data_IF_526082690353
#
_entry.id   IF_526082690353
#
_cell.length_a   1.000
_cell.length_b   1.000
_cell.length_c   1.000
_cell.angle_alpha   90.00
_cell.angle_beta   90.00
_cell.angle_gamma   90.00
#
_symmetry.space_group_name_H-M   'P 1'
#
loop_
_entity.id
_entity.type
_entity.pdbx_description
1 polymer ?
#
# COMPACT_ATOMS: atom_id res chain seq x y z
N UNK A 1 -0.99 -15.64 -27.54
CA UNK A 1 -0.59 -14.47 -27.06
C UNK A 1 -1.82 -14.38 -25.71
N UNK A 2 -0.60 -14.30 -24.69
CA UNK A 2 -1.32 -14.49 -23.09
C UNK A 2 -1.89 -12.84 -22.44
N UNK A 3 -3.40 -13.23 -22.41
CA UNK A 3 -4.15 -12.32 -22.16
C UNK A 3 -3.97 -12.23 -20.46
N UNK A 4 -3.29 -11.73 -20.02
CA UNK A 4 -3.09 -10.74 -18.74
C UNK A 4 -4.11 -9.65 -18.83
N UNK A 5 -4.94 -9.39 -18.48
CA UNK A 5 -5.88 -7.99 -18.45
C UNK A 5 -4.63 -7.02 -18.59
N UNK A 6 -3.52 -6.31 -19.11
CA UNK A 6 -3.17 -5.20 -19.18
C UNK A 6 -3.84 -4.61 -18.34
N UNK A 7 -3.05 -3.19 -18.12
CA UNK A 7 -4.06 -1.68 -17.90
C UNK A 7 -5.16 -1.45 -18.77
N UNK A 8 -4.75 -1.49 -19.61
CA UNK A 8 -6.87 -1.87 -20.74
C UNK A 8 -7.85 -2.26 -20.43
N UNK A 9 -7.58 -3.04 -19.31
CA UNK A 9 -9.18 -3.78 -18.66
C UNK A 9 -9.43 -2.55 -17.41
N UNK A 10 -8.65 -2.57 -16.68
CA UNK A 10 -8.81 -1.39 -15.81
C UNK A 10 -8.63 0.36 -16.41
N UNK A 11 -8.72 0.71 -17.63
CA UNK A 11 -8.71 1.70 -18.07
C UNK A 11 -10.30 2.19 -18.95
N UNK A 12 -10.85 0.52 -19.10
CA UNK A 12 -12.02 1.21 -20.01
C UNK A 12 -12.97 1.71 -19.18
N UNK A 13 -13.25 1.59 -18.02
CA UNK A 13 -14.22 2.16 -17.08
C UNK A 13 -13.84 4.00 -16.63
N UNK A 14 -12.27 4.19 -17.18
CA UNK A 14 -12.08 5.75 -17.01
C UNK A 14 -12.50 6.71 -17.71
N UNK A 15 -12.80 7.74 -17.48
CA UNK A 15 -13.28 9.32 -17.92
C UNK A 15 -12.02 9.72 -18.52
N UNK A 16 -12.01 9.88 -19.95
CA UNK A 16 -10.91 10.67 -20.47
C UNK A 16 -10.74 12.38 -20.38
N UNK A 17 -9.89 13.06 -19.85
CA UNK A 17 -9.33 14.42 -19.43
C UNK A 17 -9.89 15.16 -20.78
N UNK A 18 -10.44 16.31 -20.23
CA UNK A 18 -10.49 17.46 -21.80
C UNK A 18 -11.42 17.98 -21.68
N UNK A 19 -11.44 19.90 -22.25
CA UNK A 19 -12.58 20.36 -22.16
C UNK A 19 -13.45 19.72 -23.01
N UNK A 20 -15.30 20.32 -23.45
CA UNK A 20 -16.05 20.17 -23.73
C UNK A 20 -16.07 20.08 -25.76
N UNK A 21 -14.77 20.74 -25.49
CA UNK A 21 -14.51 20.75 -27.11
C UNK A 21 -13.58 19.59 -27.97
N UNK A 22 -13.79 18.18 -27.17
CA UNK A 22 -12.95 16.77 -27.85
C UNK A 22 -14.08 15.91 -27.56
N UNK A 23 -14.60 15.68 -29.01
CA UNK A 23 -15.75 14.88 -29.15
C UNK A 23 -15.45 13.02 -28.87
N UNK A 24 -14.08 12.88 -29.36
CA UNK A 24 -13.83 11.41 -28.65
C UNK A 24 -13.55 11.02 -27.22
N UNK A 25 -13.78 12.74 -26.71
CA UNK A 25 -14.11 11.89 -24.97
C UNK A 25 -15.04 11.20 -24.70
N UNK A 26 -16.28 11.08 -25.16
CA UNK A 26 -18.14 9.86 -25.21
C UNK A 26 -17.55 8.27 -25.66
N UNK A 27 -16.55 8.22 -26.71
CA UNK A 27 -16.43 6.92 -26.70
C UNK A 27 -15.78 6.01 -26.29
N UNK A 28 -15.58 4.76 -26.28
CA UNK A 28 -15.41 3.46 -26.02
C UNK A 28 -13.67 3.74 -26.00
N UNK A 29 -12.82 3.06 -24.46
CA UNK A 29 -11.43 2.95 -24.71
C UNK A 29 -11.16 2.14 -26.26
N UNK A 30 -11.70 1.03 -26.59
CA UNK A 30 -11.34 0.36 -28.05
C UNK A 30 -11.60 1.53 -29.09
N UNK A 31 -12.52 2.63 -29.10
CA UNK A 31 -12.88 3.20 -30.74
C UNK A 31 -11.62 4.28 -30.29
N UNK A 32 -11.49 4.78 -29.41
CA UNK A 32 -10.26 5.91 -29.10
C UNK A 32 -9.01 5.30 -29.50
N UNK A 33 -8.61 4.05 -29.15
CA UNK A 33 -7.43 3.40 -29.50
C UNK A 33 -7.32 3.31 -30.83
N UNK A 34 -8.63 2.14 -31.48
CA UNK A 34 -8.55 2.51 -33.31
C UNK A 34 -8.46 3.65 -33.80
N UNK A 35 -8.63 4.98 -33.55
CA UNK A 35 -8.77 6.20 -33.94
C UNK A 35 -7.38 6.58 -33.91
N UNK A 36 -6.76 6.19 -32.86
CA UNK A 36 -4.77 6.84 -32.07
C UNK A 36 -3.84 6.21 -33.35
N UNK A 37 -4.33 5.04 -33.29
CA UNK A 37 -3.61 3.31 -34.09
C UNK A 37 -3.97 4.04 -36.02
N UNK A 38 -5.39 4.39 -36.45
CA UNK A 38 -5.12 4.71 -37.38
C UNK A 38 -4.29 6.38 -38.06
N UNK A 39 -4.34 7.17 -37.34
CA UNK A 39 -4.00 8.62 -37.43
C UNK A 39 -2.09 8.21 -37.24
N UNK A 40 -1.83 7.30 -36.41
CA UNK A 40 -0.67 7.36 -36.01
C UNK A 40 -0.16 6.35 -37.01
N UNK A 41 -0.71 5.22 -37.79
CA UNK A 41 -0.14 4.78 -39.02
C UNK A 41 -0.29 5.54 -40.17
N UNK A 42 -1.14 6.98 -40.27
CA UNK A 42 -1.11 7.45 -41.58
C UNK A 42 -0.07 8.10 -41.33
N UNK A 43 0.33 8.55 -40.35
CA UNK A 43 1.13 10.11 -40.11
C UNK A 43 2.52 9.28 -40.41
N UNK A 44 2.64 7.95 -39.60
CA UNK A 44 3.97 7.16 -40.02
C UNK A 44 4.12 6.90 -41.59
N UNK A 45 3.11 6.50 -42.32
CA UNK A 45 3.38 6.37 -43.84
C UNK A 45 3.45 7.49 -44.45
N UNK A 46 3.31 8.73 -44.39
CA UNK A 46 4.01 10.12 -44.44
C UNK A 46 5.11 10.50 -44.44
N UNK A 47 5.36 9.91 -43.02
CA UNK A 47 6.85 10.89 -42.62
C UNK A 47 7.81 9.70 -43.00
N UNK A 48 7.37 8.37 -43.31
CA UNK A 48 8.23 7.50 -43.12
C UNK A 48 9.01 7.20 -45.00
N UNK A 49 7.51 8.06 -45.91
CA UNK A 49 7.74 8.16 -47.05
C UNK A 49 8.56 9.20 -47.39
N UNK A 50 8.64 10.12 -46.77
CA UNK A 50 9.85 11.31 -46.59
C UNK A 50 11.62 10.60 -46.26
N UNK A 51 11.64 10.01 -45.75
CA UNK A 51 13.09 8.81 -45.66
C UNK A 51 13.04 7.94 -46.56
N UNK A 52 12.49 7.25 -47.00
CA UNK A 52 12.56 6.44 -47.87
C UNK A 52 11.37 5.74 -48.53
N UNK A 53 10.71 6.16 -49.76
CA UNK A 53 9.52 5.84 -50.54
C UNK A 53 9.76 4.11 -50.47
N UNK A 54 10.55 3.29 -50.13
CA UNK A 54 10.44 2.00 -50.40
C UNK A 54 10.43 1.05 -49.25
N UNK A 55 11.20 1.75 -47.89
CA UNK A 55 11.21 1.25 -46.43
C UNK A 55 10.23 1.69 -45.27
N UNK A 56 9.40 2.19 -45.65
CA UNK A 56 8.90 2.93 -44.62
C UNK A 56 7.78 2.08 -43.77
N UNK A 57 8.11 0.74 -43.86
CA UNK A 57 7.32 -0.45 -42.78
C UNK A 57 7.68 -0.11 -41.36
N UNK A 58 8.99 0.65 -41.50
CA UNK A 58 9.43 0.18 -40.12
C UNK A 58 8.73 1.09 -39.26
N UNK A 59 8.78 2.54 -39.47
CA UNK A 59 8.02 3.21 -38.81
C UNK A 59 6.54 2.97 -38.85
N UNK A 60 5.77 2.25 -39.09
CA UNK A 60 4.23 2.02 -38.91
C UNK A 60 4.18 1.12 -38.56
N UNK A 61 4.98 0.09 -38.41
CA UNK A 61 5.23 -0.80 -37.31
C UNK A 61 5.61 -0.61 -35.97
N UNK A 62 6.49 0.88 -35.85
CA UNK A 62 6.82 1.18 -34.77
C UNK A 62 5.37 2.20 -34.05
N UNK A 63 4.83 2.81 -35.29
CA UNK A 63 3.71 3.53 -34.33
C UNK A 63 2.67 2.71 -33.96
N UNK A 64 2.71 1.76 -34.83
CA UNK A 64 1.23 0.81 -34.37
C UNK A 64 1.79 -0.16 -32.97
N UNK A 65 2.37 -0.50 -32.70
CA UNK A 65 3.07 -1.36 -31.72
C UNK A 65 3.15 -0.47 -30.39
N UNK A 66 3.59 0.85 -30.66
CA UNK A 66 3.15 1.95 -29.55
C UNK A 66 2.14 1.59 -28.95
N UNK A 67 1.27 1.58 -29.32
CA UNK A 67 -0.53 1.32 -28.76
C UNK A 67 -0.87 0.09 -28.63
N UNK A 68 -0.20 -0.86 -29.06
CA UNK A 68 -0.47 -2.23 -28.95
C UNK A 68 -0.47 -2.81 -27.31
N UNK A 69 -1.51 -3.18 -26.70
CA UNK A 69 -1.68 -3.38 -25.42
C UNK A 69 -0.99 -2.26 -24.17
N UNK A 70 -1.42 -1.09 -24.56
CA UNK A 70 -1.18 -0.11 -23.90
C UNK A 70 -2.05 1.03 -23.79
N UNK A 71 -2.73 1.26 -22.48
CA UNK A 71 -3.69 2.01 -22.36
C UNK A 71 -3.83 3.35 -21.57
N UNK A 72 -2.08 3.87 -20.77
CA UNK A 72 -2.10 5.17 -20.73
C UNK A 72 -0.81 5.56 -21.73
N UNK A 73 -0.82 7.32 -21.17
CA UNK A 73 0.31 7.90 -22.08
C UNK A 73 2.18 7.33 -21.84
N UNK A 74 1.97 6.91 -20.27
CA UNK A 74 3.17 6.21 -20.07
C UNK A 74 3.68 5.54 -20.36
N UNK A 75 2.67 4.17 -20.90
CA UNK A 75 2.75 2.92 -21.32
C UNK A 75 3.45 3.06 -22.85
N UNK A 76 2.46 3.89 -23.73
CA UNK A 76 2.93 4.06 -24.86
C UNK A 76 4.71 5.15 -25.05
N UNK A 77 4.76 5.94 -24.02
CA UNK A 77 6.17 6.63 -24.37
C UNK A 77 7.09 5.47 -23.78
N UNK A 78 7.22 4.69 -22.31
CA UNK A 78 7.52 3.79 -22.21
C UNK A 78 8.06 2.80 -23.43
N UNK A 79 6.84 2.67 -23.90
CA UNK A 79 6.88 1.41 -25.39
C UNK A 79 8.00 1.78 -26.64
N UNK A 80 7.51 3.04 -27.10
CA UNK A 80 8.84 3.96 -27.69
C UNK A 80 9.44 3.79 -27.51
N UNK A 81 10.16 4.35 -26.22
CA UNK A 81 11.31 4.51 -26.37
C UNK A 81 12.32 2.88 -26.22
N UNK A 82 11.30 2.21 -25.63
CA UNK A 82 12.19 0.73 -25.51
C UNK A 82 12.32 -0.11 -26.43
N UNK A 83 11.36 0.49 -28.01
CA UNK A 83 11.66 0.13 -28.95
C UNK A 83 13.02 1.05 -29.93
N UNK A 84 12.59 2.20 -29.55
CA UNK A 84 14.08 3.22 -30.18
C UNK A 84 15.22 2.31 -29.79
N UNK A 85 15.79 2.23 -28.17
CA UNK A 85 17.03 1.66 -27.20
C UNK A 85 16.93 -0.05 -27.99
N UNK A 86 15.86 -0.99 -27.94
CA UNK A 86 16.00 -2.19 -28.34
C UNK A 86 16.63 -2.48 -29.87
N UNK A 87 16.30 -1.49 -30.66
CA UNK A 87 16.46 -1.78 -32.06
C UNK A 87 17.91 -1.31 -32.37
N UNK A 88 18.23 0.12 -31.58
CA UNK A 88 19.79 0.39 -31.56
C UNK A 88 20.41 -0.01 -31.12
N UNK A 89 20.44 -1.39 -30.04
CA UNK A 89 21.61 -2.25 -29.10
C UNK A 89 21.69 -3.77 -30.19
N UNK A 90 20.39 -3.79 -30.66
CA UNK A 90 20.11 -5.34 -31.52
C UNK A 90 20.55 -4.68 -32.81
N UNK A 91 20.62 -3.61 -33.72
CA UNK A 91 21.36 -3.34 -34.34
C UNK A 91 22.99 -3.47 -34.13
N UNK A 92 23.39 -2.90 -33.32
CA UNK A 92 24.94 -2.96 -33.02
C UNK A 92 25.40 -4.30 -33.01
N UNK A 93 24.43 -5.59 -31.84
CA UNK A 93 24.55 -6.86 -31.92
C UNK A 93 24.72 -7.73 -32.68
N UNK A 94 23.89 -7.07 -33.80
CA UNK A 94 23.19 -7.78 -35.24
C UNK A 94 24.58 -7.69 -36.26
N UNK A 95 25.27 -6.63 -36.18
CA UNK A 95 26.14 -6.06 -36.73
C UNK A 95 27.31 -6.65 -36.27
N UNK A 96 27.68 -7.13 -34.61
CA UNK A 96 29.22 -8.09 -34.60
C UNK A 96 28.66 -9.34 -35.22
N UNK A 97 27.46 -9.29 -34.55
CA UNK A 97 27.17 -11.22 -35.53
C UNK A 97 27.17 -11.35 -36.67
N UNK A 98 27.15 -10.42 -37.20
CA UNK A 98 27.08 -10.67 -38.95
C UNK A 98 28.37 -10.88 -39.59
N UNK A 99 29.43 -9.75 -38.72
CA UNK A 99 30.97 -10.32 -38.75
C UNK A 99 31.49 -12.01 -38.21
N UNK A 100 31.11 -12.06 -37.48
CA UNK A 100 31.42 -13.37 -36.98
C UNK A 100 30.63 -14.98 -37.06
N UNK A 101 29.90 -14.33 -38.15
CA UNK A 101 29.39 -15.40 -38.75
C UNK A 101 29.68 -15.34 -39.97
N UNK A 102 29.99 -14.47 -40.07
CA UNK A 102 30.45 -14.23 -41.81
C UNK A 102 30.90 -15.43 -42.70
N UNK A 103 30.82 -15.93 -43.99
CA UNK A 103 31.06 -17.12 -44.74
C UNK A 103 30.23 -18.54 -44.24
N UNK A 104 29.30 -18.39 -42.99
CA UNK A 104 28.95 -19.35 -42.41
C UNK A 104 27.54 -19.93 -42.05
N UNK A 105 26.97 -20.59 -43.73
CA UNK A 105 25.37 -20.14 -43.16
C UNK A 105 24.91 -20.66 -42.35
N UNK A 106 25.47 -22.32 -41.67
CA UNK A 106 25.14 -22.51 -40.30
C UNK A 106 25.01 -21.82 -38.77
N UNK A 107 25.85 -21.19 -39.22
CA UNK A 107 26.20 -19.79 -37.82
C UNK A 107 25.21 -19.26 -38.24
N UNK A 108 25.08 -18.45 -39.55
CA UNK A 108 23.71 -17.46 -39.48
C UNK A 108 22.55 -17.96 -39.22
N UNK A 109 22.12 -19.52 -39.59
CA UNK A 109 20.72 -20.00 -39.49
C UNK A 109 20.94 -20.98 -37.81
N UNK A 110 21.28 -20.80 -36.86
CA UNK A 110 21.48 -21.03 -35.64
C UNK A 110 21.43 -19.60 -34.94
N UNK A 111 22.35 -18.51 -35.28
CA UNK A 111 21.77 -17.39 -34.49
C UNK A 111 20.27 -16.82 -34.63
N UNK A 112 19.50 -16.99 -36.33
CA UNK A 112 18.53 -16.46 -36.40
C UNK A 112 17.47 -17.55 -35.31
N UNK A 113 17.96 -18.64 -35.52
CA UNK A 113 16.72 -19.29 -34.86
C UNK A 113 16.66 -19.01 -33.05
N UNK A 114 17.99 -19.29 -32.48
CA UNK A 114 18.73 -18.59 -31.27
C UNK A 114 17.65 -17.74 -31.08
N UNK A 115 17.91 -16.47 -31.86
CA UNK A 115 17.55 -15.14 -31.55
C UNK A 115 15.82 -15.36 -31.39
N UNK A 116 15.11 -15.97 -32.85
CA UNK A 116 13.87 -16.20 -32.44
C UNK A 116 13.32 -16.35 -31.39
N UNK A 117 14.23 -17.88 -30.53
CA UNK A 117 13.48 -18.71 -29.56
C UNK A 117 13.54 -17.65 -28.05
N UNK A 118 14.94 -16.68 -28.19
CA UNK A 118 14.94 -15.69 -26.70
C UNK A 118 14.02 -14.60 -27.04
N UNK A 119 13.78 -14.25 -28.27
CA UNK A 119 12.86 -13.47 -28.61
C UNK A 119 11.73 -12.93 -28.15
N UNK A 120 10.79 -14.54 -28.53
CA UNK A 120 9.62 -15.13 -27.98
C UNK A 120 9.67 -15.74 -26.54
N UNK A 121 10.52 -16.25 -26.30
CA UNK A 121 10.58 -16.72 -24.70
C UNK A 121 10.84 -15.45 -23.80
N UNK A 122 11.73 -13.96 -24.00
CA UNK A 122 11.88 -13.00 -23.32
C UNK A 122 10.56 -12.34 -22.88
N UNK A 123 9.80 -12.31 -24.32
CA UNK A 123 8.72 -11.58 -24.38
C UNK A 123 7.75 -11.27 -23.25
N UNK A 124 7.81 -12.33 -22.62
CA UNK A 124 7.28 -12.12 -21.01
C UNK A 124 7.69 -11.06 -20.08
N UNK A 125 9.10 -11.20 -20.11
CA UNK A 125 9.60 -10.48 -19.13
C UNK A 125 9.44 -9.18 -19.26
N UNK A 126 10.21 -8.72 -20.63
CA UNK A 126 10.21 -7.41 -21.17
C UNK A 126 10.18 -7.44 -23.13
N UNK A 127 9.44 -5.94 -23.25
CA UNK A 127 9.24 -5.91 -24.93
C UNK A 127 10.38 -5.94 -25.41
N UNK A 128 11.37 -4.80 -24.52
CA UNK A 128 12.88 -4.15 -25.26
C UNK A 128 13.59 -5.66 -25.42
N UNK A 129 13.60 -6.64 -24.86
CA UNK A 129 14.36 -8.22 -25.10
C UNK A 129 13.93 -8.72 -26.36
N UNK A 130 12.58 -8.77 -26.41
CA UNK A 130 11.66 -8.58 -27.83
C UNK A 130 12.25 -8.39 -29.07
N UNK A 131 12.12 -7.06 -28.84
CA UNK A 131 13.14 -6.26 -30.03
C UNK A 131 14.43 -6.23 -30.40
N UNK A 132 14.83 -6.33 -29.29
CA UNK A 132 16.80 -6.80 -29.42
C UNK A 132 16.91 -7.98 -30.19
N UNK A 133 16.68 -8.80 -29.56
CA UNK A 133 16.59 -10.45 -30.23
C UNK A 133 16.13 -10.70 -32.16
N UNK A 134 14.49 -9.61 -31.81
CA UNK A 134 14.33 -9.57 -33.34
C UNK A 134 14.92 -8.90 -34.25
N UNK A 135 15.67 -7.86 -33.71
CA UNK A 135 16.81 -6.95 -34.72
C UNK A 135 17.60 -7.35 -34.95
N UNK A 136 18.46 -8.34 -34.20
CA UNK A 136 19.17 -9.31 -34.56
C UNK A 136 18.97 -10.12 -35.43
N UNK A 137 17.90 -11.10 -35.48
CA UNK A 137 17.52 -11.69 -36.11
C UNK A 137 17.12 -11.74 -37.90
N UNK A 138 16.34 -10.06 -37.68
CA UNK A 138 16.33 -9.57 -38.87
C UNK A 138 17.42 -9.22 -39.58
N UNK A 139 18.45 -9.41 -38.63
CA UNK A 139 19.87 -8.56 -39.36
C UNK A 139 20.70 -9.91 -40.34
N UNK A 140 20.39 -10.43 -39.52
CA UNK A 140 20.98 -12.13 -39.77
C UNK A 140 20.35 -12.49 -40.88
N UNK A 141 18.77 -12.28 -41.33
CA UNK A 141 18.08 -12.12 -42.61
C UNK A 141 18.74 -11.71 -43.82
N UNK A 142 18.77 -10.56 -43.58
CA UNK A 142 19.47 -9.62 -44.52
C UNK A 142 20.53 -9.94 -44.81
N UNK A 143 22.01 -10.76 -44.08
CA UNK A 143 23.23 -11.31 -44.58
C UNK A 143 22.90 -11.99 -44.92
N UNK A 144 21.87 -13.51 -44.87
CA UNK A 144 21.60 -14.42 -45.73
C UNK A 144 21.12 -13.99 -47.57
N UNK A 145 20.37 -12.46 -47.48
CA UNK A 145 19.45 -12.56 -48.46
C UNK A 145 20.82 -11.71 -49.39
N UNK A 146 22.04 -11.54 -48.84
CA UNK A 146 22.85 -10.14 -49.54
C UNK A 146 23.08 -8.83 -49.83
N UNK A 147 21.82 -8.37 -48.97
CA UNK A 147 21.22 -7.10 -48.21
C UNK A 147 21.54 -6.34 -47.49
N UNK A 148 22.81 -7.04 -46.64
CA UNK A 148 23.73 -6.03 -45.32
C UNK A 148 23.86 -5.41 -45.67
N UNK A 149 23.41 -4.18 -45.25
CA UNK A 149 24.40 -2.89 -45.53
C UNK A 149 24.11 -1.78 -44.16
N UNK A 150 25.36 -1.23 -44.35
CA UNK A 150 25.40 -0.25 -43.22
C UNK A 150 24.18 0.91 -42.67
N UNK A 151 23.87 1.57 -44.33
CA UNK A 151 22.76 2.63 -44.48
C UNK A 151 21.52 1.81 -44.19
N UNK A 152 20.89 0.29 -44.14
CA UNK A 152 20.25 -0.01 -44.19
C UNK A 152 19.63 -0.28 -42.78
N UNK A 153 21.12 -0.71 -42.31
CA UNK A 153 20.68 -0.48 -40.80
C UNK A 153 20.56 1.16 -39.97
N UNK A 154 21.05 2.41 -40.27
CA UNK A 154 20.86 3.33 -39.77
C UNK A 154 19.74 3.70 -40.20
N UNK A 155 18.97 3.31 -41.56
CA UNK A 155 17.90 4.04 -42.16
C UNK A 155 16.49 3.00 -41.27
N UNK A 156 16.66 1.95 -40.92
CA UNK A 156 16.00 1.13 -39.67
C UNK A 156 15.77 2.12 -38.73
N UNK A 157 16.69 2.28 -37.94
CA UNK A 157 16.59 3.09 -36.85
C UNK A 157 15.91 4.88 -36.87
N UNK A 158 16.44 5.41 -37.80
CA UNK A 158 15.41 6.39 -37.88
C UNK A 158 14.05 6.22 -38.71
N UNK A 159 14.13 5.45 -39.33
CA UNK A 159 11.97 5.09 -39.09
C UNK A 159 11.66 4.58 -38.12
N UNK A 160 12.16 3.54 -37.10
CA UNK A 160 11.94 3.06 -35.98
C UNK A 160 11.51 4.20 -34.91
N UNK A 161 12.39 5.39 -35.13
CA UNK A 161 12.87 6.51 -34.33
C UNK A 161 11.39 7.71 -34.28
N UNK A 162 10.96 7.79 -35.77
CA UNK A 162 9.91 8.20 -36.81
C UNK A 162 8.57 8.24 -35.97
N UNK A 163 8.24 6.40 -36.24
CA UNK A 163 7.17 5.85 -35.64
C UNK A 163 7.06 5.83 -34.11
N UNK A 164 8.29 5.80 -33.10
CA UNK A 164 8.25 6.06 -32.00
C UNK A 164 7.71 7.46 -32.10
N UNK A 165 8.76 8.51 -32.07
CA UNK A 165 7.80 10.07 -32.17
C UNK A 165 6.53 10.33 -32.47
N UNK A 166 5.86 9.45 -33.75
CA UNK A 166 4.57 9.76 -33.59
C UNK A 166 3.44 8.92 -33.10
N UNK A 167 3.96 7.77 -32.53
CA UNK A 167 3.15 7.14 -31.38
C UNK A 167 3.13 7.93 -30.60
N UNK A 168 3.62 8.10 -29.61
CA UNK A 168 4.51 9.53 -28.52
C UNK A 168 3.65 10.87 -28.84
N UNK A 169 3.21 11.15 -29.81
CA UNK A 169 2.76 12.64 -30.22
C UNK A 169 1.34 12.28 -30.42
N UNK A 170 0.70 11.34 -31.27
CA UNK A 170 -0.73 10.68 -31.19
C UNK A 170 -0.75 10.55 -29.77
N UNK A 171 -0.48 9.53 -29.28
CA UNK A 171 -0.74 9.24 -27.84
C UNK A 171 -0.70 10.51 -26.80
N UNK A 172 0.11 11.58 -26.89
CA UNK A 172 -0.25 13.08 -26.12
C UNK A 172 -1.36 13.77 -26.29
N UNK A 173 -1.55 13.96 -27.99
CA UNK A 173 -2.30 14.83 -28.26
C UNK A 173 -3.41 14.69 -28.68
N UNK A 174 -4.12 13.32 -29.11
CA UNK A 174 -5.15 12.40 -29.41
C UNK A 174 -5.73 11.72 -27.98
N UNK A 175 -6.25 12.49 -27.23
CA UNK A 175 -7.46 12.05 -26.28
C UNK A 175 -6.82 11.17 -25.03
N UNK A 176 -5.68 12.23 -24.65
CA UNK A 176 -4.54 11.34 -23.42
C UNK A 176 -5.61 10.71 -22.07
N UNK A 177 -5.01 9.54 -21.71
CA UNK A 177 -5.45 8.98 -20.30
C UNK A 177 -4.27 9.89 -19.57
N UNK A 178 -4.58 10.38 -18.70
CA UNK A 178 -4.17 10.62 -17.23
C UNK A 178 -3.36 9.36 -16.62
N UNK A 179 -2.70 8.48 -16.47
CA UNK A 179 -1.83 7.48 -15.46
C UNK A 179 -2.42 7.78 -14.01
N UNK A 180 -2.29 9.28 -14.12
CA UNK A 180 -2.66 9.17 -12.24
C UNK A 180 -4.49 9.30 -12.28
N UNK A 181 -5.06 9.38 -12.98
CA UNK A 181 -6.49 9.48 -13.16
C UNK A 181 -7.11 7.99 -13.09
N UNK A 182 -6.35 7.17 -13.87
CA UNK A 182 -6.44 5.41 -14.12
C UNK A 182 -6.08 4.96 -12.54
N UNK A 183 -5.39 5.52 -11.95
CA UNK A 183 -4.85 5.54 -10.79
C UNK A 183 -5.68 5.59 -9.60
N UNK A 184 -5.99 6.47 -9.86
CA UNK A 184 -7.80 7.63 -8.44
C UNK A 184 -8.23 6.96 -9.00
N UNK A 185 -9.32 6.34 -10.31
CA UNK A 185 -10.53 5.37 -9.93
C UNK A 185 -10.02 4.50 -10.06
N UNK A 186 -9.12 3.65 -9.99
CA UNK A 186 -8.67 1.85 -9.27
C UNK A 186 -8.52 1.69 -8.13
N UNK A 187 -8.47 2.91 -7.29
CA UNK A 187 -8.12 3.28 -5.89
C UNK A 187 -9.33 3.94 -5.51
N UNK A 188 -10.26 4.03 -6.05
CA UNK A 188 -11.71 4.78 -5.37
C UNK A 188 -12.50 3.28 -5.74
N UNK A 189 -12.22 2.14 -6.73
CA UNK A 189 -13.15 0.87 -6.99
C UNK A 189 -12.75 0.24 -5.55
N UNK A 190 -11.18 0.51 -5.53
CA UNK A 190 -11.05 -0.48 -4.44
C UNK A 190 -11.54 0.03 -2.86
N UNK A 191 -11.32 1.31 -2.38
CA UNK A 191 -12.32 1.76 -1.40
C UNK A 191 -13.83 1.54 -1.11
N UNK A 192 -14.19 1.72 -2.42
CA UNK A 192 -15.84 1.06 -2.66
C UNK A 192 -15.96 -0.26 -2.24
N UNK A 193 -15.40 -0.72 -2.98
CA UNK A 193 -15.17 -2.70 -2.25
C UNK A 193 -14.42 -2.62 -0.72
N UNK A 194 -13.90 -2.26 -0.45
CA UNK A 194 -13.66 -1.99 1.03
C UNK A 194 -15.02 -1.48 1.53
N UNK A 195 -15.80 -0.10 1.30
CA UNK A 195 -17.08 0.19 2.51
C UNK A 195 -17.76 -1.22 2.55
N UNK A 196 -17.89 -1.82 0.65
CA UNK A 196 -19.22 -2.35 0.74
C UNK A 196 -18.78 -3.97 1.91
N UNK A 197 -17.10 -4.50 1.71
CA UNK A 197 -16.92 -5.29 2.83
C UNK A 197 -17.50 -5.30 4.50
N UNK A 198 -16.68 -3.67 4.56
CA UNK A 198 -17.16 -3.46 6.43
C UNK A 198 -18.68 -3.19 6.33
N UNK A 199 -19.82 -3.03 5.64
CA UNK A 199 -20.58 -3.21 5.35
C UNK A 199 -21.55 -4.80 5.69
N UNK A 200 -21.08 -5.83 5.00
CA UNK A 200 -21.42 -7.06 5.03
C UNK A 200 -20.53 -7.77 6.59
N UNK A 201 -19.10 -7.10 7.13
CA UNK A 201 -19.11 -7.17 8.34
C UNK A 201 -20.00 -6.42 9.24
N UNK A 202 -20.58 -5.87 9.30
CA UNK A 202 -21.59 -4.75 10.18
C UNK A 202 -22.70 -6.06 9.72
N UNK A 203 -23.17 -6.52 8.82
CA UNK A 203 -24.17 -7.36 8.76
C UNK A 203 -23.64 -8.50 9.54
N UNK A 204 -23.16 -9.79 9.28
CA UNK A 204 -22.52 -10.80 9.61
C UNK A 204 -22.50 -10.65 11.57
N UNK A 205 -21.83 -9.73 11.77
CA UNK A 205 -22.08 -8.86 13.34
C UNK A 205 -23.76 -9.14 14.06
N UNK A 206 -24.54 -9.12 13.22
CA UNK A 206 -25.74 -8.68 13.28
C UNK A 206 -26.61 -10.15 13.53
N UNK A 207 -25.73 -10.96 13.16
CA UNK A 207 -26.82 -12.42 12.87
C UNK A 207 -26.71 -12.44 11.63
N UNK A 208 -26.61 -11.95 10.27
CA UNK A 208 -26.74 -12.07 8.85
C UNK A 208 -25.67 -13.04 8.32
N UNK A 209 -25.68 -13.84 7.30
CA UNK A 209 -24.82 -14.61 6.91
C UNK A 209 -24.46 -14.03 5.29
N UNK A 210 -23.34 -13.28 5.16
CA UNK A 210 -23.08 -12.44 3.51
C UNK A 210 -21.84 -13.80 3.26
N UNK A 211 -21.45 -13.49 1.98
CA UNK A 211 -20.53 -14.32 2.07
C UNK A 211 -18.98 -13.31 1.28
N UNK A 212 -18.73 -13.34 2.70
CA UNK A 212 -16.97 -12.56 3.18
C UNK A 212 -16.27 -12.62 2.30
N UNK A 213 -15.89 -14.49 1.84
CA UNK A 213 -14.87 -14.79 1.13
C UNK A 213 -15.31 -14.59 -0.12
N UNK A 214 -16.37 -14.43 -0.74
CA UNK A 214 -16.38 -13.58 -1.89
C UNK A 214 -15.68 -12.32 -2.29
N UNK A 215 -16.19 -11.54 -1.02
CA UNK A 215 -16.37 -9.64 -1.11
C UNK A 215 -14.30 -9.90 -0.97
N UNK A 216 -13.91 -10.70 -0.22
CA UNK A 216 -12.55 -10.45 -0.13
C UNK A 216 -11.52 -11.08 -1.70
N UNK A 217 -12.46 -12.07 -2.32
CA UNK A 217 -11.43 -11.90 -3.42
C UNK A 217 -11.73 -10.99 -4.50
N UNK A 218 -12.75 -10.33 -4.78
CA UNK A 218 -12.73 -9.08 -4.90
C UNK A 218 -12.10 -7.93 -5.04
N UNK A 219 -12.02 -7.65 -3.48
CA UNK A 219 -11.23 -6.82 -2.89
C UNK A 219 -9.80 -7.45 -3.02
N UNK A 220 -8.74 -8.64 -3.59
CA UNK A 220 -8.08 -8.74 -3.89
C UNK A 220 -7.49 -8.93 -5.22
N UNK A 221 -8.89 -8.67 -6.17
CA UNK A 221 -8.89 -8.37 -7.78
C UNK A 221 -8.51 -7.05 -8.02
N UNK A 222 -9.17 -5.92 -7.13
CA UNK A 222 -9.34 -4.86 -7.03
C UNK A 222 -7.47 -4.04 -7.27
N UNK A 223 -6.93 -4.51 -5.44
CA UNK A 223 -5.71 -4.22 -5.23
C UNK A 223 -4.82 -4.53 -6.25
N UNK A 224 -5.35 -5.73 -7.31
CA UNK A 224 -4.26 -6.35 -8.37
C UNK A 224 -4.41 -5.37 -9.15
N UNK A 225 -5.61 -4.93 -9.76
CA UNK A 225 -5.50 -4.10 -10.36
C UNK A 225 -5.23 -2.71 -10.62
N UNK A 226 -5.20 -2.45 -9.30
CA UNK A 226 -4.28 -0.83 -8.70
C UNK A 226 -3.17 -0.85 -8.25
N UNK A 227 -2.30 -1.96 -8.36
CA UNK A 227 -0.55 -2.19 -8.54
C UNK A 227 -0.70 -2.15 -9.77
N UNK A 228 -1.41 -3.16 -11.26
CA UNK A 228 -0.53 -3.35 -12.74
C UNK A 228 -0.99 -1.43 -13.02
N UNK A 229 -1.98 -0.48 -12.39
CA UNK A 229 -2.08 0.58 -13.26
C UNK A 229 -1.15 1.59 -12.80
N UNK A 230 -0.65 1.25 -11.18
CA UNK A 230 0.20 2.42 -10.74
C UNK A 230 1.54 2.00 -11.81
N UNK A 231 2.10 0.71 -11.55
CA UNK A 231 3.26 0.16 -11.88
C UNK A 231 4.15 1.35 -12.86
N UNK A 232 3.63 1.56 -14.01
CA UNK A 232 4.49 3.26 -14.45
C UNK A 232 4.94 4.41 -13.55
N UNK A 233 4.01 3.97 -12.33
CA UNK A 233 4.34 5.84 -11.76
C UNK A 233 5.67 5.32 -10.81
N UNK A 234 5.39 4.14 -10.69
CA UNK A 234 6.47 3.36 -9.65
C UNK A 234 7.47 2.87 -10.16
N UNK A 235 7.91 2.68 -11.38
CA UNK A 235 8.98 2.00 -11.70
C UNK A 235 9.78 3.18 -11.86
N UNK A 236 10.98 2.62 -11.12
CA UNK A 236 12.88 3.85 -11.32
C UNK A 236 12.96 3.86 -12.39
N UNK A 237 12.37 5.07 -13.40
CA UNK A 237 13.04 5.02 -14.89
C UNK A 237 14.50 5.78 -14.36
N UNK A 238 15.64 5.47 -15.07
CA UNK A 238 16.95 6.07 -14.43
C UNK A 238 16.78 7.66 -14.66
N UNK A 239 15.91 8.04 -15.03
CA UNK A 239 16.21 9.18 -15.61
C UNK A 239 15.00 10.06 -14.80
N UNK A 240 14.07 9.53 -14.30
CA UNK A 240 12.63 9.82 -13.53
C UNK A 240 12.67 8.95 -11.61
N UNK A 241 12.48 10.34 -11.21
CA UNK A 241 12.25 9.54 -9.66
C UNK A 241 10.71 8.43 -9.52
N UNK A 242 10.83 7.97 -9.02
CA UNK A 242 9.39 7.05 -9.15
C UNK A 242 8.74 7.71 -7.77
N UNK A 243 7.12 8.30 -7.90
CA UNK A 243 6.69 8.52 -6.59
C UNK A 243 6.45 8.23 -5.41
N UNK A 244 7.84 8.69 -4.95
CA UNK A 244 6.97 7.87 -3.30
C UNK A 244 6.02 8.42 -2.71
N UNK A 245 5.45 8.93 -2.79
CA UNK A 245 3.68 9.12 -2.70
C UNK A 245 2.92 7.68 -3.25
N UNK A 246 3.00 7.60 -4.33
CA UNK A 246 2.32 6.66 -5.05
C UNK A 246 2.77 5.28 -4.35
N UNK A 247 3.87 4.80 -4.08
CA UNK A 247 4.66 3.74 -3.13
C UNK A 247 4.56 3.38 -2.08
N UNK A 248 4.08 4.50 -1.66
CA UNK A 248 3.75 5.10 -0.15
C UNK A 248 1.83 4.47 0.11
N UNK A 249 1.54 4.76 -0.87
CA UNK A 249 -0.39 4.68 -0.77
C UNK A 249 -0.68 3.22 -1.49
N UNK A 250 0.16 2.61 -2.00
CA UNK A 250 -0.02 1.47 -2.73
C UNK A 250 0.57 0.24 -1.33
N UNK A 251 1.42 0.88 -0.74
CA UNK A 251 1.68 -0.11 0.77
C UNK A 251 0.62 -0.06 1.57
N UNK A 252 -0.12 1.09 1.93
CA UNK A 252 -0.86 1.50 2.49
C UNK A 252 -2.46 0.59 2.06
N UNK A 253 -2.58 0.54 0.64
CA UNK A 253 -3.75 0.05 0.52
C UNK A 253 -3.63 -1.86 0.68
N UNK A 254 -2.25 -2.08 0.11
CA UNK A 254 -1.81 -3.81 0.43
C UNK A 254 -1.97 -3.52 1.83
N UNK A 255 -1.34 -2.80 2.72
CA UNK A 255 -1.56 -3.77 4.32
C UNK A 255 -3.11 -3.57 4.66
N UNK A 256 -4.28 -2.29 4.61
CA UNK A 256 -5.35 -2.21 4.55
C UNK A 256 -6.14 -3.53 4.12
N UNK A 257 -5.99 -3.92 3.24
CA UNK A 257 -6.36 -5.54 2.59
C UNK A 257 -5.79 -6.81 3.49
N UNK A 258 -4.61 -6.29 3.85
CA UNK A 258 -4.25 -7.43 4.69
C UNK A 258 -4.90 -7.74 6.17
N UNK A 259 -4.96 -6.49 6.37
CA UNK A 259 -5.58 -6.59 8.07
C UNK A 259 -7.49 -6.35 7.72
N UNK A 260 -7.85 -6.48 6.04
CA UNK A 260 -9.36 -7.13 5.86
C UNK A 260 -8.97 -8.32 6.36
N UNK A 261 -8.28 -9.44 5.67
CA UNK A 261 -8.14 -10.65 5.63
C UNK A 261 -8.29 -11.01 6.60
N UNK A 262 -7.42 -10.77 7.69
CA UNK A 262 -7.57 -10.67 9.42
C UNK A 262 -8.65 -10.93 10.25
N UNK A 263 -9.40 -9.54 9.57
CA UNK A 263 -10.86 -9.29 10.13
C UNK A 263 -12.08 -10.65 9.96
N UNK A 264 -11.92 -10.85 9.02
CA UNK A 264 -12.84 -11.89 8.01
C UNK A 264 -12.40 -13.14 8.85
N UNK A 265 -11.11 -13.52 9.47
CA UNK A 265 -10.33 -15.04 9.59
C UNK A 265 -10.83 -14.35 10.99
N UNK A 266 -11.29 -13.41 11.75
CA UNK A 266 -11.47 -14.00 12.81
C UNK A 266 -13.45 -13.69 13.69
N UNK A 267 -13.86 -13.24 12.53
CA UNK A 267 -15.41 -13.16 12.26
C UNK A 267 -15.78 -14.59 12.04
N UNK A 268 -15.24 -15.77 11.42
CA UNK A 268 -15.07 -17.16 11.91
C UNK A 268 -15.38 -17.77 12.99
N UNK A 269 -15.13 -17.17 14.21
CA UNK A 269 -15.60 -17.64 15.28
C UNK A 269 -16.27 -16.77 16.06
N UNK A 270 -17.46 -17.20 16.88
CA UNK A 270 -18.34 -15.71 17.81
C UNK A 270 -17.81 -15.20 18.41
N UNK A 271 -17.90 -13.72 18.20
CA UNK A 271 -17.73 -12.84 19.04
C UNK A 271 -18.48 -12.40 20.02
N UNK A 272 -17.95 -12.05 21.21
CA UNK A 272 -19.05 -11.80 22.05
C UNK A 272 -19.25 -10.50 22.47
N UNK A 273 -17.99 -9.29 21.58
CA UNK A 273 -18.83 -8.19 22.20
C UNK A 273 -17.90 -7.03 21.09
N UNK A 274 -18.59 -7.53 19.88
CA UNK A 274 -18.32 -6.40 18.85
C UNK A 274 -19.01 -5.38 17.97
N UNK A 275 -19.51 -3.67 18.35
CA UNK A 275 -20.24 -3.32 17.61
C UNK A 275 -20.51 -3.09 16.30
N UNK A 276 -21.35 -3.94 15.40
CA UNK A 276 -21.56 -3.47 14.19
C UNK A 276 -21.75 -1.73 13.72
N UNK A 277 -22.26 -1.11 14.46
CA UNK A 277 -21.77 0.20 14.24
C UNK A 277 -20.25 0.49 14.05
N UNK A 278 -19.57 -0.21 14.59
CA UNK A 278 -17.74 0.38 14.35
C UNK A 278 -17.79 0.37 12.85
N UNK A 279 -18.05 -1.26 12.51
CA UNK A 279 -17.99 -1.78 11.06
C UNK A 279 -18.60 -0.21 10.13
N UNK A 280 -19.77 -0.37 10.12
CA UNK A 280 -20.78 0.68 9.41
C UNK A 280 -20.23 1.50 9.30
N UNK A 281 -19.98 2.85 10.23
CA UNK A 281 -19.46 3.85 10.56
C UNK A 281 -18.04 3.76 9.43
N UNK A 282 -16.85 3.11 9.39
CA UNK A 282 -16.15 2.76 8.56
C UNK A 282 -16.08 2.70 7.06
N UNK A 283 -17.26 1.48 6.94
CA UNK A 283 -17.87 1.69 5.55
C UNK A 283 -18.65 2.95 4.68
N UNK A 284 -19.18 3.75 5.99
CA UNK A 284 -19.95 4.57 5.29
C UNK A 284 -18.34 5.92 4.81
N UNK A 285 -17.35 6.02 5.99
CA UNK A 285 -16.22 6.82 5.46
C UNK A 285 -15.66 6.05 3.73
N UNK A 286 -15.22 5.02 3.96
CA UNK A 286 -14.77 4.42 3.17
C UNK A 286 -15.52 4.54 0.93
N UNK A 287 -16.72 4.20 1.43
CA UNK A 287 -17.99 4.64 0.15
C UNK A 287 -17.78 6.29 0.16
N UNK A 288 -17.71 7.28 1.26
CA UNK A 288 -17.98 8.67 0.97
C UNK A 288 -16.31 8.81 0.44
N UNK A 289 -15.10 7.98 0.70
CA UNK A 289 -13.95 8.17 0.31
C UNK A 289 -14.17 8.26 -1.43
N UNK A 290 -14.94 6.87 -2.11
CA UNK A 290 -14.93 6.46 -3.37
C UNK A 290 -15.67 7.41 -4.00
N UNK A 291 -16.34 7.94 -3.16
CA UNK A 291 -17.33 9.69 -4.14
C UNK A 291 -16.38 10.70 -4.10
N UNK A 292 -15.41 10.97 -3.67
CA UNK A 292 -14.43 12.03 -3.57
C UNK A 292 -15.61 13.06 -2.47
N UNK A 293 -16.15 12.73 -1.79
CA UNK A 293 -16.98 13.48 -0.35
C UNK A 293 -16.01 13.72 0.53
N UNK A 294 -17.08 14.50 1.59
CA UNK A 294 -15.89 15.01 2.72
C UNK A 294 -16.07 14.19 3.56
N UNK A 295 -14.98 13.23 4.23
CA UNK A 295 -14.74 11.99 4.97
C UNK A 295 -14.48 12.52 6.15
N UNK A 296 -14.12 14.23 6.41
CA UNK A 296 -13.39 14.01 7.60
C UNK A 296 -14.35 14.66 9.11
N UNK A 297 -15.48 14.32 9.01
CA UNK A 297 -16.98 14.42 9.78
C UNK A 297 -16.68 12.59 10.28
N UNK A 298 -17.02 12.31 9.41
CA UNK A 298 -17.36 10.61 8.81
C UNK A 298 -16.49 9.94 9.55
N UNK A 299 -14.60 10.47 9.47
CA UNK A 299 -13.67 10.06 10.16
C UNK A 299 -13.77 10.02 11.81
N UNK A 300 -14.07 11.40 11.99
CA UNK A 300 -14.12 12.06 13.86
C UNK A 300 -15.64 10.71 14.44
N UNK A 301 -16.79 10.72 13.90
CA UNK A 301 -18.41 9.78 14.51
C UNK A 301 -17.50 8.37 14.26
N UNK A 302 -16.85 8.03 13.40
CA UNK A 302 -15.99 6.62 13.05
C UNK A 302 -14.86 6.52 15.11
N UNK A 303 -14.36 7.20 14.93
CA UNK A 303 -13.24 7.37 16.07
C UNK A 303 -14.02 7.32 16.95
N UNK A 304 -15.45 7.93 17.38
CA UNK A 304 -16.24 8.31 18.79
C UNK A 304 -16.61 6.82 18.85
N UNK A 305 -17.47 6.10 17.94
CA UNK A 305 -17.66 5.12 17.93
C UNK A 305 -16.81 3.93 18.61
N UNK A 306 -15.66 3.59 18.09
CA UNK A 306 -14.78 2.56 18.29
C UNK A 306 -13.96 3.17 19.56
N UNK A 307 -14.13 4.49 20.19
CA UNK A 307 -13.46 5.14 21.27
C UNK A 307 -15.05 4.51 22.49
N UNK A 308 -16.25 4.23 21.77
CA UNK A 308 -16.84 3.96 22.94
C UNK A 308 -17.06 2.31 23.70
N UNK A 309 -16.43 1.89 22.85
CA UNK A 309 -15.94 -0.30 22.83
C UNK A 309 -14.48 -0.40 23.61
N UNK A 310 -13.61 1.13 23.84
CA UNK A 310 -12.10 0.82 24.05
C UNK A 310 -12.17 -0.12 25.52
N UNK A 311 -12.95 -0.29 26.18
CA UNK A 311 -13.04 -1.47 27.32
C UNK A 311 -12.77 -2.56 26.87
N UNK A 312 -12.95 -3.15 25.92
CA UNK A 312 -12.70 -4.62 24.94
C UNK A 312 -11.55 -4.47 24.08
N UNK A 313 -10.61 -3.31 24.18
CA UNK A 313 -9.41 -3.52 23.30
C UNK A 313 -8.56 -4.73 23.28
N UNK A 314 -8.56 -5.58 24.20
CA UNK A 314 -8.17 -7.04 23.77
C UNK A 314 -9.34 -7.48 22.86
N UNK A 315 -10.47 -7.57 22.52
CA UNK A 315 -10.83 -7.98 21.40
C UNK A 315 -10.36 -8.16 20.01
N UNK A 316 -10.25 -9.45 19.35
CA UNK A 316 -9.34 -8.94 18.10
C UNK A 316 -10.06 -8.44 17.44
N UNK A 317 -11.28 -8.79 16.95
CA UNK A 317 -11.87 -8.16 15.83
C UNK A 317 -11.71 -6.65 15.91
N UNK A 318 -12.41 -5.96 17.58
CA UNK A 318 -12.09 -4.58 17.64
C UNK A 318 -10.33 -3.78 17.22
N UNK A 319 -9.64 -4.75 17.54
CA UNK A 319 -8.29 -4.46 16.93
C UNK A 319 -8.08 -4.03 15.42
N UNK A 320 -8.62 -5.12 14.99
CA UNK A 320 -8.44 -4.72 13.38
C UNK A 320 -9.07 -3.42 12.63
N UNK A 321 -10.64 -3.25 13.57
CA UNK A 321 -11.06 -2.11 12.65
C UNK A 321 -10.86 -0.70 13.76
N UNK A 322 -9.61 -0.66 14.63
CA UNK A 322 -8.97 0.28 14.96
C UNK A 322 -7.75 0.26 13.71
N UNK A 323 -6.94 -0.89 13.59
CA UNK A 323 -6.30 -0.81 12.30
C UNK A 323 -6.57 -0.01 10.87
N UNK A 324 -7.64 -0.24 10.55
CA UNK A 324 -8.05 -0.20 9.34
C UNK A 324 -8.55 1.14 8.94
N UNK A 325 -9.33 1.68 10.40
CA UNK A 325 -9.63 3.41 10.52
C UNK A 325 -7.90 4.00 9.96
N UNK A 326 -7.30 3.44 10.95
CA UNK A 326 -5.87 4.63 10.95
C UNK A 326 -5.59 4.00 9.40
N UNK A 327 -5.57 2.90 9.03
CA UNK A 327 -4.68 2.99 7.63
C UNK A 327 -5.99 3.67 5.92
N UNK A 328 -7.36 3.27 6.57
CA UNK A 328 -8.32 4.59 5.98
C UNK A 328 -8.51 5.91 6.00
N UNK A 329 -8.01 6.87 7.44
CA UNK A 329 -7.36 8.04 7.71
C UNK A 329 -6.61 8.31 7.00
N UNK A 330 -5.40 7.64 6.87
CA UNK A 330 -4.42 7.96 6.35
C UNK A 330 -3.99 8.19 4.51
N UNK A 331 -4.87 7.10 4.00
CA UNK A 331 -5.02 6.79 2.90
C UNK A 331 -5.70 8.14 2.13
N UNK A 332 -6.68 8.29 2.82
CA UNK A 332 -7.64 9.36 2.51
C UNK A 332 -7.39 11.20 2.55
N UNK A 333 -7.03 11.12 3.52
CA UNK A 333 -6.13 12.85 4.35
C UNK A 333 -4.93 12.35 3.70
N UNK A 334 -4.20 11.89 3.96
CA UNK A 334 -2.75 12.07 3.40
C UNK A 334 -1.98 12.39 4.71
N UNK A 335 -2.70 12.05 5.90
CA UNK A 335 -1.68 12.42 7.29
C UNK A 335 -1.54 11.18 8.29
N UNK A 336 -0.67 10.90 8.94
CA UNK A 336 -0.90 9.91 9.64
C UNK A 336 -1.72 9.64 10.63
N UNK A 337 -3.22 9.24 11.27
CA UNK A 337 -3.87 9.28 12.21
C UNK A 337 -3.23 8.94 13.57
N UNK A 338 -3.09 9.92 14.33
CA UNK A 338 -2.80 9.82 15.83
C UNK A 338 -3.42 8.65 15.99
N UNK A 339 -2.95 7.62 17.20
CA UNK A 339 -3.32 6.28 17.80
C UNK A 339 -4.70 6.85 18.39
N UNK A 340 -5.74 6.28 18.45
CA UNK A 340 -6.99 6.25 19.00
C UNK A 340 -6.92 5.88 20.65
N UNK A 341 -6.82 7.39 21.33
CA UNK A 341 -6.27 7.14 22.35
C UNK A 341 -6.27 6.20 23.36
N UNK A 342 -5.72 5.01 23.51
CA UNK A 342 -6.21 3.90 24.37
C UNK A 342 -7.18 4.86 25.62
N UNK A 343 -7.71 3.87 25.94
CA UNK A 343 -9.03 4.87 26.81
C UNK A 343 -8.29 5.11 27.86
N UNK A 344 -7.71 6.66 28.14
CA UNK A 344 -7.79 6.51 29.89
C UNK A 344 -8.50 7.32 30.59
N UNK A 345 -8.35 6.14 31.81
CA UNK A 345 -9.63 6.07 32.67
C UNK A 345 -8.91 6.84 33.56
N UNK A 346 -9.63 8.00 34.57
CA UNK A 346 -9.64 8.45 35.68
C UNK A 346 -9.67 7.65 36.48
N UNK A 347 -8.77 7.21 37.56
CA UNK A 347 -8.96 6.71 38.89
C UNK A 347 -8.40 7.72 40.09
N UNK A 348 -9.43 7.82 41.03
CA UNK A 348 -9.79 8.81 41.72
C UNK A 348 -10.19 8.19 43.40
N UNK A 349 -9.85 9.07 44.14
CA UNK A 349 -10.62 8.71 45.81
C UNK A 349 -9.94 9.37 46.57
N UNK A 350 -9.98 8.73 47.98
CA UNK A 350 -9.35 9.21 49.14
C UNK A 350 -8.49 8.29 49.43
N UNK A 351 -7.49 8.53 50.91
CA UNK A 351 -6.84 7.76 51.58
C UNK A 351 -7.00 7.47 52.85
N UNK A 352 -7.23 6.85 53.75
CA UNK A 352 -8.06 6.94 55.07
C UNK A 352 -7.16 6.07 55.68
N UNK A 353 -6.96 6.67 56.96
CA UNK A 353 -6.21 6.06 58.18
C UNK A 353 -7.28 4.85 58.64
N UNK A 354 -6.94 4.04 59.92
CA UNK A 354 -7.36 3.09 60.60
C UNK A 354 -8.75 3.76 61.03
N UNK A 355 -8.37 4.75 61.41
CA UNK A 355 -9.77 5.61 62.46
C UNK A 355 -10.49 6.19 61.54
N UNK A 356 -10.44 6.26 59.89
CA UNK A 356 -11.39 6.80 58.74
C UNK A 356 -10.59 8.03 58.47
N UNK A 357 -9.93 8.67 59.48
CA UNK A 357 -9.44 9.78 58.94
C UNK A 357 -9.05 10.46 57.82
N UNK A 358 -8.34 11.43 57.04
CA UNK A 358 -8.17 11.48 55.51
C UNK A 358 -6.43 11.58 55.92
N UNK A 359 -5.65 10.92 54.93
CA UNK A 359 -4.38 10.56 55.13
C UNK A 359 -3.50 11.04 53.74
N UNK A 360 -2.82 12.32 54.37
CA UNK A 360 -2.21 13.16 53.75
C UNK A 360 -0.68 12.67 53.27
N UNK A 361 -0.07 13.17 51.81
CA UNK A 361 0.94 12.30 52.03
C UNK A 361 1.63 11.12 51.04
N UNK A 362 0.33 9.92 51.65
CA UNK A 362 0.69 8.82 50.80
C UNK A 362 0.80 8.80 49.48
N UNK A 363 1.96 8.23 48.97
CA UNK A 363 2.65 7.82 47.70
C UNK A 363 1.46 6.18 46.82
N UNK A 364 0.85 6.91 45.97
CA UNK A 364 0.05 6.16 45.28
C UNK A 364 0.66 5.70 43.86
N UNK A 365 0.86 4.30 43.16
CA UNK A 365 1.31 4.23 42.25
C UNK A 365 0.70 2.87 41.31
N UNK A 366 0.37 3.18 40.29
CA UNK A 366 -0.47 2.41 39.36
C UNK A 366 0.64 1.61 38.56
N UNK A 367 0.11 0.29 38.62
CA UNK A 367 1.30 -0.22 37.92
C UNK A 367 -0.08 -1.59 37.23
N UNK A 368 0.73 -2.04 35.63
CA UNK A 368 0.17 -2.59 34.98
C UNK A 368 0.19 -3.94 34.65
N UNK A 369 -0.01 -5.03 34.24
CA UNK A 369 0.21 -6.30 34.29
C UNK A 369 1.39 -7.34 33.74
N UNK A 370 2.01 -6.24 32.83
CA UNK A 370 3.61 -6.47 33.01
C UNK A 370 4.71 -5.50 34.28
N UNK A 371 4.07 -5.57 34.31
CA UNK A 371 4.69 -5.21 35.96
C UNK A 371 5.71 -3.54 35.94
N UNK A 372 4.95 -2.86 35.02
CA UNK A 372 5.37 -1.67 34.72
C UNK A 372 4.67 -0.49 35.25
N UNK A 373 5.41 0.41 36.04
CA UNK A 373 4.57 1.97 36.73
C UNK A 373 3.66 2.79 35.82
N UNK A 374 2.54 2.88 35.73
CA UNK A 374 2.02 3.70 34.49
C UNK A 374 2.04 5.05 35.12
N UNK A 375 1.58 5.13 36.20
CA UNK A 375 1.15 6.72 36.57
C UNK A 375 1.63 6.44 38.68
N UNK A 376 2.10 8.06 38.99
CA UNK A 376 2.29 7.99 40.80
C UNK A 376 1.86 9.16 41.27
N UNK A 377 0.85 9.63 42.28
CA UNK A 377 0.64 10.65 43.24
C UNK A 377 0.63 10.64 44.28
N UNK A 378 0.49 11.58 44.85
CA UNK A 378 0.91 11.69 46.58
C UNK A 378 -0.89 12.66 46.93
N UNK A 379 -1.51 11.57 47.37
CA UNK A 379 -2.78 11.69 48.12
C UNK A 379 -2.52 13.72 49.12
N UNK A 380 -3.95 14.44 48.34
CA UNK A 380 -3.80 15.55 49.50
C UNK A 380 -3.92 16.12 50.82
N UNK A 381 -4.25 16.94 51.35
CA UNK A 381 -4.30 16.86 52.77
C UNK A 381 -5.61 16.41 53.39
N UNK A 382 -6.59 16.92 52.27
CA UNK A 382 -8.01 16.06 52.46
C UNK A 382 -7.86 14.41 51.93
N UNK A 383 -7.22 13.73 52.15
CA UNK A 383 -6.53 12.24 51.24
C UNK A 383 -6.92 12.36 50.19
N UNK A 384 -7.17 12.80 49.16
CA UNK A 384 -7.77 12.82 47.66
C UNK A 384 -6.54 12.32 46.89
N UNK A 385 -6.60 11.85 45.57
CA UNK A 385 -5.96 11.39 44.97
C UNK A 385 -6.77 11.42 43.49
N UNK A 386 -5.87 11.44 42.52
CA UNK A 386 -5.78 10.94 41.19
C UNK A 386 -4.61 10.56 40.48
N UNK A 387 -5.48 9.13 39.45
CA UNK A 387 -4.32 8.75 38.55
C UNK A 387 -4.52 8.76 37.46
N UNK A 388 -4.17 8.42 36.24
CA UNK A 388 -4.26 8.26 34.96
C UNK A 388 -3.84 6.87 34.56
N UNK A 389 -4.95 5.85 34.24
CA UNK A 389 -4.61 4.74 33.73
C UNK A 389 -4.36 4.79 32.04
N UNK A 390 -3.45 4.45 31.74
CA UNK A 390 -3.37 4.98 30.13
C UNK A 390 -3.63 4.16 29.13
N UNK A 391 -4.45 2.99 29.39
CA UNK A 391 -4.93 1.84 28.38
C UNK A 391 -5.96 1.42 29.21
N UNK A 392 -6.87 0.54 28.65
CA UNK A 392 -7.98 -0.35 28.96
C UNK A 392 -7.75 -1.55 29.75
N UNK A 393 -7.53 -2.30 30.77
CA UNK A 393 -7.07 -3.48 31.76
C UNK A 393 -7.02 -3.09 33.18
N UNK A 394 -6.63 -4.50 33.82
CA UNK A 394 -6.46 -4.73 34.66
C UNK A 394 -5.20 -4.14 35.74
N UNK A 395 -5.18 -3.13 36.78
CA UNK A 395 -3.94 -2.41 37.52
C UNK A 395 -4.09 -2.61 38.92
N UNK A 396 -2.47 -2.72 39.55
CA UNK A 396 -2.28 -2.67 40.44
C UNK A 396 -1.92 -1.30 41.29
N UNK A 397 -2.85 -1.07 42.03
CA UNK A 397 -2.86 0.71 42.60
C UNK A 397 -2.63 -0.12 44.33
N UNK A 398 -0.87 0.85 44.30
CA UNK A 398 0.02 0.16 45.15
C UNK A 398 -0.03 2.04 46.20
N UNK A 399 -0.22 1.81 47.27
CA UNK A 399 -0.43 2.79 48.12
C UNK A 399 0.43 3.04 49.56
N UNK A 400 1.41 3.93 49.84
CA UNK A 400 2.27 3.69 50.72
C UNK A 400 2.57 5.06 51.57
N UNK A 401 2.65 4.84 52.82
CA UNK A 401 2.48 6.30 53.55
C UNK A 401 3.36 5.85 55.07
N UNK A 402 4.04 6.72 55.16
CA UNK A 402 5.01 6.58 56.36
C UNK A 402 4.12 6.06 57.83
N UNK A 403 4.67 4.88 58.46
CA UNK A 403 4.38 4.59 59.55
C UNK A 403 3.00 4.12 59.20
N UNK A 404 2.71 3.53 57.98
CA UNK A 404 1.44 2.54 57.96
C UNK A 404 1.88 1.63 56.44
N UNK A 405 1.68 0.35 56.94
CA UNK A 405 1.80 -1.16 56.17
C UNK A 405 1.23 -0.56 54.46
N UNK A 406 2.22 -1.00 53.51
CA UNK A 406 1.34 -0.57 52.32
C UNK A 406 0.04 -1.65 52.26
N UNK A 407 -0.35 -0.80 51.35
CA UNK A 407 -1.84 -1.56 50.28
C UNK A 407 -1.77 -1.63 48.92
N UNK A 408 -2.36 -2.92 48.44
CA UNK A 408 -2.25 -3.37 46.95
C UNK A 408 -3.68 -2.99 46.54
N UNK A 409 -4.17 -2.92 45.99
CA UNK A 409 -5.53 -3.24 45.53
C UNK A 409 -5.85 -3.01 43.76
N UNK A 410 -6.50 -4.14 43.29
CA UNK A 410 -6.91 -4.09 41.91
C UNK A 410 -7.89 -3.23 41.37
N UNK A 411 -7.75 -2.02 40.08
CA UNK A 411 -8.28 -1.30 39.88
C UNK A 411 -8.38 -2.04 38.22
N UNK A 412 -10.17 -2.10 38.15
CA UNK A 412 -10.40 -2.41 36.41
C UNK A 412 -10.32 -0.92 36.04
N UNK A 413 -9.57 -0.66 34.98
CA UNK A 413 -9.88 0.27 33.66
C UNK A 413 -10.32 0.29 33.18
N UNK A 414 -11.71 1.02 32.43
CA UNK A 414 -12.43 0.48 31.52
C UNK A 414 -12.82 1.88 30.71
N UNK A 415 -12.24 2.75 31.04
CA UNK A 415 -12.51 4.05 29.79
C UNK A 415 -13.48 5.15 30.54
N UNK A 416 -13.75 4.22 31.51
CA UNK A 416 -14.79 5.42 32.98
C UNK A 416 -13.97 6.02 34.19
N UNK A 417 -14.09 6.83 34.66
CA UNK A 417 -13.78 7.04 35.70
C UNK A 417 -14.07 6.24 37.09
N UNK A 418 -13.37 5.66 38.04
CA UNK A 418 -13.46 4.72 38.71
C UNK A 418 -12.72 5.23 40.18
N UNK A 419 -13.98 5.44 40.96
CA UNK A 419 -13.68 5.77 42.59
C UNK A 419 -13.22 4.56 43.79
N UNK A 420 -12.33 4.88 44.23
CA UNK A 420 -11.47 3.67 44.59
C UNK A 420 -11.20 4.21 45.79
N UNK A 421 -11.39 4.21 46.97
CA UNK A 421 -10.88 4.79 48.29
C UNK A 421 -10.28 3.63 49.07
N UNK A 422 -9.25 3.75 50.05
CA UNK A 422 -8.10 2.91 50.18
C UNK A 422 -7.72 3.67 51.40
N UNK A 423 -7.75 2.27 52.74
CA UNK A 423 -7.49 2.38 53.94
C UNK A 423 -6.22 1.25 54.53
N UNK A 424 -5.55 2.52 54.70
CA UNK A 424 -4.05 2.11 55.18
C UNK A 424 -4.06 1.82 57.11
N UNK A 425 -3.40 0.59 57.12
CA UNK A 425 -3.79 -0.02 58.43
C UNK A 425 -2.18 0.54 58.92
N UNK A 426 -1.97 0.87 60.44
CA UNK A 426 -0.74 1.28 61.22
C UNK A 426 0.51 -0.35 60.87
N UNK A 427 1.43 0.66 60.04
CA UNK A 427 2.95 -0.91 60.60
C UNK A 427 2.85 -1.28 61.74
N UNK A 428 2.69 -2.69 61.56
CA UNK A 428 3.20 -3.54 62.40
C UNK A 428 4.18 -3.43 63.21
N UNK A 429 5.01 -2.47 64.08
CA UNK A 429 6.80 -2.32 64.46
C UNK A 429 6.97 -4.05 64.61
N UNK A 430 7.58 -4.95 63.70
CA UNK A 430 8.54 -5.82 64.29
C UNK A 430 9.85 -4.71 65.18
N UNK A 431 9.99 -5.35 66.12
CA UNK A 431 11.09 -4.87 66.66
C UNK A 431 12.48 -4.66 66.06
N UNK A 432 13.36 -4.06 66.22
CA UNK A 432 15.01 -3.75 65.49
C UNK A 432 15.20 -4.83 65.59
N UNK A 433 15.99 -5.94 64.47
CA UNK A 433 17.15 -6.92 64.42
C UNK A 433 18.47 -6.92 65.35
N UNK A 434 19.44 -7.17 65.95
CA UNK A 434 20.60 -7.19 67.00
C UNK A 434 21.01 -6.65 66.19
N UNK A 435 22.06 -5.72 66.07
CA UNK A 435 23.55 -5.53 65.07
C UNK A 435 24.53 -6.65 65.08
N UNK A 436 24.22 -7.81 64.00
CA UNK A 436 25.52 -8.67 64.16
C UNK A 436 26.82 -8.14 63.70
N UNK A 437 27.78 -8.41 64.84
CA UNK A 437 29.38 -8.17 64.80
C UNK A 437 29.63 -8.51 63.01
N UNK A 438 30.24 -7.86 62.56
CA UNK A 438 30.98 -7.99 60.93
C UNK A 438 32.18 -8.40 61.37
N UNK A 439 32.56 -10.10 61.49
CA UNK A 439 33.78 -10.73 61.12
C UNK A 439 33.74 -10.47 59.87
N UNK A 440 34.97 -9.73 59.48
CA UNK A 440 35.88 -9.46 58.74
C UNK A 440 36.76 -11.08 58.07
N UNK A 441 36.03 -11.87 57.69
CA UNK A 441 36.74 -12.90 57.15
C UNK A 441 37.54 -12.76 55.64
N UNK A 442 38.69 -11.55 55.58
CA UNK A 442 39.62 -11.85 54.26
C UNK A 442 39.56 -13.54 53.90
N UNK A 443 39.58 -14.08 52.76
CA UNK A 443 39.88 -15.25 52.33
C UNK A 443 40.60 -14.70 50.67
N UNK A 444 42.07 -14.44 50.67
CA UNK A 444 42.69 -14.37 49.35
C UNK A 444 42.40 -15.59 48.61
N UNK A 445 42.00 -15.38 47.38
CA UNK A 445 41.99 -16.04 46.54
C UNK A 445 43.55 -15.64 45.48
N UNK A 446 44.40 -16.58 45.74
CA UNK A 446 45.60 -16.76 45.01
C UNK A 446 44.96 -17.40 43.74
N UNK A 447 45.45 -16.70 42.45
CA UNK A 447 45.92 -17.14 40.67
C UNK A 447 47.06 -18.68 41.21
N UNK A 448 46.09 -19.70 40.38
CA UNK A 448 46.83 -20.71 40.02
C UNK A 448 46.14 -20.98 38.63
#
# INVERSE_FOLDING_TARGET
>A
MGALPGSAAAAGDVEPRGGAWNPLRRLDLTTRQAVQVAVAGGLAIVLGRLLSEQRYYWAVIAAFVAFTGTATRSEVFLKSVNRVLGTLVGLGAGIALAHLTAGNTAAVLAVIVGSMFCGFYLQRLSYAYMIFFVTIMVSQLYSVLNEFSPGLLVLRLEETAIGAAVGIAVGLVLTPLSTRDTVRTAERTLLRTFGELLADVAERLEGGVPDLDARVRVLDNDLRQLRLVAAPLVAAVPWGGGSRTTRHRLTLAATLVQHTHRLVARLRRPAEVVPAAAARALAEVATEAADDGDVVALLGSAEATLGRHCAHADEPVLLELIHLRRLLHELVTGVLAEPVTPCVTEIRGRVHNALGAPLPGATLTLVDTHGRQTSRATSAADGFFALEAPHAGSYVLITAADRHGPAASTVPAHGRAVVQDIWLSAARTSPPMPASRRQCHRRDVRLR
#
